data_IF_811585066579
#
_entry.id   IF_811585066579
#
_cell.length_a   1.000
_cell.length_b   1.000
_cell.length_c   1.000
_cell.angle_alpha   90.00
_cell.angle_beta   90.00
_cell.angle_gamma   90.00
#
_symmetry.space_group_name_H-M   'P 1'
#
loop_
_entity.id
_entity.type
_entity.pdbx_description
1 polymer ?
#
# COMPACT_ATOMS: atom_id res chain seq x y z
N UNK A 1 -17.69 -19.51 8.81
CA UNK A 1 -17.01 -18.31 9.25
C UNK A 1 -15.93 -18.16 8.73
N UNK A 2 -15.80 -17.94 7.74
CA UNK A 2 -14.33 -17.73 7.13
C UNK A 2 -14.04 -16.03 6.90
N UNK A 3 -13.33 -15.62 7.28
CA UNK A 3 -12.51 -13.94 7.52
C UNK A 3 -11.56 -14.15 8.15
N UNK A 4 -10.29 -14.69 7.66
CA UNK A 4 -9.42 -14.86 8.25
C UNK A 4 -8.34 -13.31 7.76
N UNK A 5 -7.57 -12.74 8.61
CA UNK A 5 -6.30 -11.85 8.65
C UNK A 5 -7.02 -10.39 8.46
N UNK A 6 -8.01 -9.86 9.18
CA UNK A 6 -7.72 -8.45 9.88
C UNK A 6 -6.88 -8.35 11.28
N UNK A 7 -5.11 -8.76 10.90
CA UNK A 7 -4.19 -8.26 11.54
C UNK A 7 -3.83 -6.49 11.30
N UNK A 8 -4.69 -5.87 11.67
CA UNK A 8 -4.34 -4.41 11.48
C UNK A 8 -3.16 -4.09 12.78
N UNK A 9 -1.90 -4.66 12.46
CA UNK A 9 -0.93 -4.21 12.73
C UNK A 9 0.16 -3.32 12.37
N UNK A 10 -0.78 -2.01 11.67
CA UNK A 10 0.20 -0.79 12.13
C UNK A 10 -0.72 0.52 12.69
N UNK A 11 -0.83 0.73 13.73
CA UNK A 11 -1.88 2.04 14.44
C UNK A 11 -1.34 3.45 14.03
N UNK A 12 -0.11 3.48 13.44
CA UNK A 12 0.26 4.98 13.27
C UNK A 12 0.21 5.58 12.16
N UNK A 13 -0.50 4.72 10.54
CA UNK A 13 -0.12 5.32 9.15
C UNK A 13 -1.83 5.29 8.80
N UNK A 14 -2.50 5.80 8.57
CA UNK A 14 -3.76 6.04 7.97
C UNK A 14 -3.82 5.25 6.74
N UNK A 15 -4.97 4.97 6.43
CA UNK A 15 -4.96 3.86 5.28
C UNK A 15 -5.01 4.98 3.84
N UNK A 16 -5.48 6.35 4.09
CA UNK A 16 -5.23 7.15 3.16
C UNK A 16 -3.72 8.04 2.57
N UNK A 17 -3.06 8.07 3.53
CA UNK A 17 -1.45 7.94 3.74
C UNK A 17 -0.87 6.78 3.29
N UNK A 18 -0.77 5.75 2.95
CA UNK A 18 -0.79 5.00 2.67
C UNK A 18 -1.07 5.08 1.45
N UNK A 19 -2.35 4.97 0.85
CA UNK A 19 -2.45 4.92 -0.38
C UNK A 19 -2.20 6.02 -1.00
N UNK A 20 -2.29 7.28 -0.86
CA UNK A 20 -1.16 8.49 -1.27
C UNK A 20 -0.06 8.36 -1.81
N UNK A 21 0.61 8.43 -0.43
CA UNK A 21 2.18 7.57 -0.91
C UNK A 21 2.43 6.51 -1.91
N UNK A 22 1.60 5.60 -2.08
CA UNK A 22 1.93 4.63 -3.18
C UNK A 22 1.30 5.42 -5.01
N UNK A 23 0.43 5.85 -4.80
CA UNK A 23 -0.09 6.98 -5.72
C UNK A 23 1.12 7.40 -6.27
N UNK A 24 1.42 8.09 -5.48
CA UNK A 24 2.69 9.05 -5.96
C UNK A 24 3.69 8.41 -6.72
N UNK A 25 4.06 7.04 -6.52
CA UNK A 25 4.91 6.49 -7.19
C UNK A 25 4.56 5.78 -8.53
N UNK A 26 3.10 5.03 -8.45
CA UNK A 26 2.51 5.04 -9.53
C UNK A 26 1.91 5.77 -10.68
N UNK A 27 1.85 7.05 -10.16
CA UNK A 27 0.81 8.18 -10.90
C UNK A 27 1.99 9.08 -11.25
N UNK A 28 2.94 9.90 -10.32
CA UNK A 28 3.79 10.79 -10.70
C UNK A 28 5.56 10.30 -10.92
N UNK A 29 5.13 8.67 -10.72
CA UNK A 29 7.05 8.17 -11.42
C UNK A 29 8.01 8.37 -9.98
N UNK A 30 7.64 8.75 -9.39
CA UNK A 30 8.40 8.68 -7.99
C UNK A 30 9.24 7.39 -7.72
N UNK A 31 10.56 7.34 -7.01
CA UNK A 31 11.42 5.90 -6.82
C UNK A 31 10.82 5.86 -5.20
N UNK A 32 10.68 4.68 -5.42
CA UNK A 32 10.21 3.59 -3.90
C UNK A 32 11.31 4.66 -3.02
N UNK A 33 12.25 5.05 -2.99
CA UNK A 33 13.37 5.45 -2.04
C UNK A 33 12.79 6.92 -2.15
N UNK A 34 13.04 7.51 -3.12
CA UNK A 34 12.33 9.39 -2.92
C UNK A 34 11.24 9.39 -2.10
N UNK A 35 9.90 8.44 -2.65
CA UNK A 35 8.58 8.79 -1.48
C UNK A 35 8.82 8.03 -0.31
N UNK A 36 9.95 7.33 -0.38
CA UNK A 36 10.23 6.28 1.56
C UNK A 36 10.67 7.87 2.68
N UNK A 37 11.74 8.27 1.59
CA UNK A 37 12.62 9.66 2.15
C UNK A 37 11.53 10.76 2.25
N UNK A 38 10.60 11.14 1.51
CA UNK A 38 9.85 12.21 1.84
C UNK A 38 8.93 12.06 2.95
N UNK A 39 8.15 10.93 2.93
CA UNK A 39 7.01 10.24 4.06
C UNK A 39 7.47 9.60 5.42
N UNK A 40 9.21 9.71 4.91
CA UNK A 40 9.35 9.50 6.32
C UNK A 40 9.31 7.48 6.81
N UNK A 41 9.42 7.20 6.27
CA UNK A 41 8.64 5.64 5.73
C UNK A 41 9.60 4.53 5.33
N UNK A 42 9.61 3.34 6.06
CA UNK A 42 10.70 2.58 5.68
C UNK A 42 10.46 1.97 4.11
N UNK A 43 11.14 2.01 3.47
CA UNK A 43 11.91 1.71 2.03
C UNK A 43 10.52 -0.02 2.04
N UNK A 44 10.48 -0.97 2.95
CA UNK A 44 9.98 -2.23 2.93
C UNK A 44 8.44 -1.99 2.80
N UNK A 45 7.91 -1.44 3.61
CA UNK A 45 6.53 -0.90 4.33
C UNK A 45 6.20 0.04 2.65
N UNK A 46 6.99 0.81 2.76
CA UNK A 46 6.71 1.62 0.67
C UNK A 46 6.40 0.91 -0.26
N UNK A 47 7.51 -0.37 -0.12
CA UNK A 47 6.97 -1.43 -1.34
C UNK A 47 5.82 -2.87 -1.40
N UNK A 48 5.58 -2.40 0.13
CA UNK A 48 4.18 -3.30 0.24
C UNK A 48 3.27 -2.80 -0.08
N UNK A 49 3.11 -1.46 -0.02
CA UNK A 49 2.27 -0.45 -0.59
C UNK A 49 2.08 -0.50 -1.81
N UNK A 50 2.82 0.01 -2.13
CA UNK A 50 2.96 0.02 -4.07
C UNK A 50 2.56 -1.21 -4.68
N UNK A 51 3.34 -2.65 -4.34
CA UNK A 51 2.63 -3.79 -4.46
C UNK A 51 1.51 -3.87 -3.97
N UNK A 52 0.73 -4.05 -3.24
CA UNK A 52 -0.79 -3.52 -2.69
C UNK A 52 -1.29 -2.59 -3.88
N UNK A 53 -0.96 -1.78 -4.20
CA UNK A 53 -1.77 -0.33 -4.85
C UNK A 53 -2.10 -0.95 -6.14
N UNK A 54 -0.92 -1.58 -6.89
CA UNK A 54 -0.59 -2.31 -7.95
C UNK A 54 -1.22 -3.63 -8.13
N UNK A 55 -1.40 -4.45 -6.97
CA UNK A 55 -2.27 -5.98 -7.05
C UNK A 55 -3.98 -5.15 -7.50
N UNK A 56 -4.08 -4.10 -6.70
CA UNK A 56 -5.93 -3.79 -6.59
C UNK A 56 -5.81 -2.88 -8.10
N UNK A 57 -5.17 -2.82 -9.01
CA UNK A 57 -5.38 -1.79 -10.26
C UNK A 57 -5.19 -3.34 -11.26
N UNK A 58 -4.38 -3.98 -10.89
CA UNK A 58 -4.64 -5.68 -12.12
C UNK A 58 -5.63 -6.21 -11.46
N UNK A 59 -6.91 -5.51 -10.68
CA UNK A 59 -7.71 -6.26 -10.61
C UNK A 59 -7.93 -7.94 -9.80
N UNK A 60 -6.31 -7.56 -9.19
CA UNK A 60 -6.43 -8.26 -8.11
C UNK A 60 -6.82 -7.96 -6.89
N UNK A 61 -7.88 -7.12 -6.74
CA UNK A 61 -8.47 -7.02 -5.73
C UNK A 61 -8.83 -8.43 -5.28
N UNK A 62 -8.64 -9.14 -3.76
CA UNK A 62 -8.94 -10.08 -2.78
C UNK A 62 -10.34 -9.53 -3.53
N UNK A 63 -10.85 -11.09 -4.48
CA UNK A 63 -12.34 -11.21 -4.54
C UNK A 63 -12.68 -11.85 -3.65
N UNK A 64 -13.81 -10.88 -2.78
CA UNK A 64 -14.18 -11.41 -1.58
C UNK A 64 -15.28 -13.17 -2.03
N UNK A 65 -14.48 -13.68 -2.21
CA UNK A 65 -15.05 -15.39 -2.33
C UNK A 65 -16.81 -15.21 -2.11
N UNK A 66 -17.68 -15.02 -3.69
CA UNK A 66 -18.77 -15.47 -3.39
C UNK A 66 -19.15 -16.99 -2.42
#
# INVERSE_FOLDING_TARGET
>A
MVDTMTKKMCPNFTPEFRLESAQLIIDQGYSVKEAAEAMSVGKSTMDKWVRQLKDERDGITPKAHQ
#
